data_IF_450081281025
#
_entry.id   IF_450081281025
#
_cell.length_a   1.000
_cell.length_b   1.000
_cell.length_c   1.000
_cell.angle_alpha   90.00
_cell.angle_beta   90.00
_cell.angle_gamma   90.00
#
_symmetry.space_group_name_H-M   'P 1'
#
loop_
_entity.id
_entity.type
_entity.pdbx_description
1 polymer ?
#
# COMPACT_ATOMS: atom_id res chain seq x y z
N UNK A 1 11.40 4.46 -13.72
CA UNK A 1 9.79 4.73 -12.83
C UNK A 1 8.99 2.94 -13.02
N UNK A 2 8.58 3.40 -11.59
CA UNK A 2 8.05 1.56 -11.20
C UNK A 2 6.52 1.77 -11.98
N UNK A 3 6.09 0.62 -12.28
CA UNK A 3 5.18 0.48 -12.85
C UNK A 3 4.11 -0.78 -11.92
N UNK A 4 2.94 -0.70 -11.28
CA UNK A 4 2.71 -1.39 -10.24
C UNK A 4 2.08 -2.79 -11.09
N UNK A 5 2.37 -3.92 -10.71
CA UNK A 5 1.48 -5.22 -10.93
C UNK A 5 -0.06 -5.15 -10.89
N UNK A 6 0.17 -4.56 -9.31
CA UNK A 6 -1.61 -4.54 -9.40
C UNK A 6 -2.25 -3.37 -8.86
N UNK A 7 -3.35 -2.55 -8.41
CA UNK A 7 -3.48 -1.76 -7.99
C UNK A 7 -4.60 -1.90 -7.15
N UNK A 8 -4.64 -1.48 -6.06
CA UNK A 8 -6.07 -1.52 -4.82
C UNK A 8 -6.32 -0.12 -4.56
N UNK A 9 -8.02 -0.31 -4.99
CA UNK A 9 -8.33 1.36 -4.51
C UNK A 9 -9.00 0.98 -3.21
N UNK A 10 -8.35 1.39 -2.25
CA UNK A 10 -8.68 1.34 -0.93
C UNK A 10 -9.73 2.66 -0.33
N UNK A 11 -10.22 3.55 -1.28
CA UNK A 11 -10.41 5.21 -1.03
C UNK A 11 -11.48 5.29 -0.21
N UNK A 12 -12.13 5.71 0.54
CA UNK A 12 -13.24 5.57 1.24
C UNK A 12 -13.13 5.04 2.31
N UNK A 13 -12.30 4.43 2.52
CA UNK A 13 -12.28 3.14 4.00
C UNK A 13 -11.48 3.56 4.78
N UNK A 14 -11.25 3.60 6.30
CA UNK A 14 -10.93 3.59 7.57
C UNK A 14 -9.98 3.02 7.95
N UNK A 15 -8.72 3.33 8.62
CA UNK A 15 -8.00 2.91 9.07
C UNK A 15 -8.63 1.90 10.35
N UNK A 16 -7.93 -0.08 10.11
CA UNK A 16 -7.10 0.00 9.25
C UNK A 16 -7.57 -0.67 8.17
N UNK A 17 -8.35 -0.24 7.84
CA UNK A 17 -9.35 -1.43 6.39
C UNK A 17 -7.95 -1.35 5.38
N UNK A 18 -7.23 -0.42 4.85
CA UNK A 18 -6.38 -0.44 3.85
C UNK A 18 -5.34 -1.04 4.16
N UNK A 19 -4.67 -1.10 4.84
CA UNK A 19 -3.51 -2.16 5.54
C UNK A 19 -4.65 -3.56 4.80
N UNK A 20 -5.55 -3.85 6.11
CA UNK A 20 -5.65 -5.18 5.72
C UNK A 20 -5.85 -5.47 4.42
N UNK A 21 -6.96 -4.80 3.37
CA UNK A 21 -7.14 -5.05 1.95
C UNK A 21 -5.70 -5.45 1.31
N UNK A 22 -4.72 -4.28 1.49
CA UNK A 22 -3.35 -4.17 1.00
C UNK A 22 -2.93 -5.64 1.16
N UNK A 23 -3.07 -6.49 2.29
CA UNK A 23 -2.36 -7.55 2.66
C UNK A 23 -2.92 -8.38 2.18
N UNK A 24 -4.65 -8.53 2.40
CA UNK A 24 -4.72 -9.19 1.34
C UNK A 24 -3.87 -9.59 -0.28
N UNK A 25 -4.28 -8.57 -1.03
CA UNK A 25 -4.17 -8.44 -2.47
C UNK A 25 -2.21 -8.60 -2.16
N UNK A 26 -1.26 -8.22 -1.50
CA UNK A 26 -0.34 -8.65 -1.56
C UNK A 26 0.62 -9.85 -1.92
N UNK A 27 -0.76 -10.90 -0.93
CA UNK A 27 -0.98 -12.40 -0.83
C UNK A 27 -0.82 -12.96 -2.08
N UNK A 28 -1.44 -12.25 -3.01
CA UNK A 28 -1.49 -12.61 -4.76
C UNK A 28 -0.58 -12.24 -5.53
N UNK A 29 0.35 -11.53 -4.87
CA UNK A 29 1.47 -11.03 -5.87
C UNK A 29 2.92 -12.15 -5.57
N UNK A 30 3.69 -11.95 -6.42
CA UNK A 30 4.93 -12.68 -6.22
C UNK A 30 5.81 -11.89 -5.87
N UNK A 31 7.07 -12.32 -5.09
CA UNK A 31 8.44 -11.59 -4.54
C UNK A 31 8.39 -10.74 -5.25
N UNK A 32 8.69 -9.69 -5.28
CA UNK A 32 9.11 -8.08 -6.12
C UNK A 32 8.23 -7.66 -6.96
N UNK A 33 7.08 -8.23 -6.63
CA UNK A 33 6.17 -7.67 -7.63
C UNK A 33 5.08 -6.23 -6.84
N UNK A 34 4.86 -5.32 -7.49
CA UNK A 34 4.39 -3.99 -6.72
C UNK A 34 2.94 -3.31 -6.75
N UNK A 35 2.34 -3.46 -5.54
CA UNK A 35 1.23 -3.01 -5.50
C UNK A 35 1.11 -1.52 -5.09
N UNK A 36 0.10 -0.74 -5.96
CA UNK A 36 -0.16 0.32 -5.87
C UNK A 36 -1.45 0.41 -4.84
N UNK A 37 -1.66 1.18 -3.80
CA UNK A 37 -2.62 1.47 -3.11
C UNK A 37 -3.25 3.15 -2.84
N UNK A 38 -4.54 3.02 -3.34
CA UNK A 38 -5.32 4.15 -3.51
C UNK A 38 -5.88 4.31 -1.92
N UNK A 39 -6.00 5.33 -0.83
CA UNK A 39 -6.18 6.21 0.72
C UNK A 39 -6.94 7.18 0.44
N UNK A 40 -7.90 7.38 1.27
CA UNK A 40 -7.83 8.50 1.67
C UNK A 40 -8.10 9.12 3.27
N UNK A 41 -7.59 7.91 3.83
CA UNK A 41 -7.83 8.28 5.07
C UNK A 41 -6.04 8.37 5.79
N UNK A 42 -6.56 9.86 6.37
CA UNK A 42 -4.91 10.12 7.15
C UNK A 42 -4.06 9.25 7.90
N UNK A 43 -5.07 8.42 8.82
CA UNK A 43 -3.76 7.70 9.75
C UNK A 43 -3.34 6.59 8.69
N UNK A 44 -3.74 6.22 7.22
CA UNK A 44 -2.78 5.36 6.61
C UNK A 44 -1.48 5.19 6.22
N UNK A 45 -1.34 6.87 6.29
CA UNK A 45 0.51 6.77 6.61
C UNK A 45 0.77 6.18 7.49
N UNK A 46 0.53 6.21 8.66
CA UNK A 46 1.70 5.31 9.95
C UNK A 46 1.32 4.10 10.00
N UNK A 47 -0.23 3.39 9.36
CA UNK A 47 -0.45 2.62 9.15
C UNK A 47 0.76 1.34 8.57
N UNK A 48 0.73 2.08 7.07
CA UNK A 48 1.30 1.67 5.64
C UNK A 48 2.92 1.72 6.53
N UNK A 49 3.29 2.81 6.71
CA UNK A 49 5.03 2.54 6.92
C UNK A 49 4.90 1.49 8.24
N UNK A 50 4.26 1.47 9.05
CA UNK A 50 4.68 0.19 10.19
C UNK A 50 4.43 -1.24 9.67
N UNK A 51 2.97 -1.18 8.94
CA UNK A 51 3.24 -2.46 8.49
C UNK A 51 4.18 -3.00 7.23
N UNK A 52 4.88 -2.13 6.54
CA UNK A 52 5.88 -2.64 5.57
C UNK A 52 7.13 -3.21 6.19
N UNK A 53 7.36 -2.18 7.52
CA UNK A 53 8.68 -2.16 8.84
C UNK A 53 8.62 -3.92 8.96
N UNK A 54 7.26 -4.68 9.62
CA UNK A 54 7.12 -5.32 10.10
C UNK A 54 7.01 -6.46 9.51
N UNK A 55 6.18 -6.56 8.40
CA UNK A 55 6.29 -7.80 7.07
C UNK A 55 7.23 -8.14 6.33
N UNK A 56 8.22 -6.96 6.29
CA UNK A 56 9.50 -6.62 4.90
C UNK A 56 9.24 -6.85 3.71
N UNK A 57 7.84 -6.08 3.54
CA UNK A 57 7.57 -5.27 2.61
C UNK A 57 8.58 -3.93 2.07
N UNK A 58 8.50 -3.46 1.04
CA UNK A 58 9.16 -2.40 0.82
C UNK A 58 8.59 -1.28 0.02
N UNK A 59 8.25 -0.05 1.28
CA UNK A 59 7.58 1.03 0.75
C UNK A 59 8.31 1.57 -0.23
N UNK A 60 8.21 1.79 -1.74
CA UNK A 60 8.92 2.22 -2.46
C UNK A 60 8.39 4.07 -3.02
N UNK A 61 7.40 4.20 -2.49
CA UNK A 61 6.88 5.64 -2.48
C UNK A 61 5.63 6.03 -1.84
N UNK A 62 5.87 6.67 -1.50
CA UNK A 62 4.19 7.79 -0.70
C UNK A 62 3.76 9.21 -0.96
N UNK A 63 3.05 9.15 -1.68
CA UNK A 63 2.83 10.51 -2.35
C UNK A 63 1.00 10.68 -2.01
N UNK A 64 0.93 12.00 -1.71
CA UNK A 64 -0.42 12.75 -1.32
C UNK A 64 -0.43 13.85 -2.31
N UNK A 65 -1.88 14.35 -2.34
CA UNK A 65 -2.46 14.70 -3.59
C UNK A 65 -3.74 15.05 -3.28
N UNK A 66 -4.36 16.13 -3.43
CA UNK A 66 -6.40 15.98 -3.53
C UNK A 66 -6.87 15.38 -2.74
N UNK A 67 -6.41 14.79 -1.41
CA UNK A 67 -7.02 14.28 -0.69
C UNK A 67 -6.71 12.30 -0.37
N UNK A 68 -6.28 12.14 -1.13
CA UNK A 68 -5.63 10.85 -1.93
C UNK A 68 -4.24 10.41 -1.72
N UNK A 69 -3.94 9.75 -0.82
CA UNK A 69 -2.58 8.94 -0.65
C UNK A 69 -2.79 7.54 -1.68
N UNK A 70 -1.12 7.85 -2.07
CA UNK A 70 -0.59 6.82 -3.08
C UNK A 70 0.50 5.93 -2.60
N UNK A 71 0.14 5.00 -2.93
CA UNK A 71 1.50 3.93 -1.63
C UNK A 71 2.32 3.11 -2.93
N UNK A 72 3.43 2.74 -3.30
CA UNK A 72 3.63 1.92 -4.01
C UNK A 72 4.58 1.00 -3.17
N UNK A 73 4.07 -0.26 -2.98
CA UNK A 73 5.44 -0.85 -2.00
C UNK A 73 5.14 -2.87 -2.87
N UNK A 74 6.36 -2.79 -2.74
CA UNK A 74 7.31 -4.00 -3.08
C UNK A 74 6.75 -5.46 -2.44
N UNK A 75 6.53 -6.20 -2.58
CA UNK A 75 6.55 -7.85 -1.94
C UNK A 75 7.92 -8.13 -1.51
N UNK A 76 7.94 -8.37 0.05
CA UNK A 76 9.23 -8.97 0.36
C UNK A 76 9.30 -10.24 -0.31
N UNK A 77 10.18 -10.92 0.24
CA UNK A 77 10.33 -12.13 -0.26
C UNK A 77 9.71 -13.17 0.89
#
# INVERSE_FOLDING_TARGET
>A
MTTPNATLDAKGLSCPLPVVKARLEMDKLGSGEVLQVLATDPGSVADFENWTKMSGHELLDSQQGDGVYTYLIRKGA
#
